data_IF_776547291202
#
_entry.id   IF_776547291202
#
_cell.length_a   1.000
_cell.length_b   1.000
_cell.length_c   1.000
_cell.angle_alpha   90.00
_cell.angle_beta   90.00
_cell.angle_gamma   90.00
#
_symmetry.space_group_name_H-M   'P 1'
#
loop_
_entity.id
_entity.type
_entity.pdbx_description
1 polymer ?
#
# COMPACT_ATOMS: atom_id res chain seq x y z
N UNK A 1 16.46 7.79 -5.78
CA UNK A 1 16.24 5.97 -5.44
C UNK A 1 14.62 6.18 -5.11
N UNK A 2 14.12 5.43 -5.64
CA UNK A 2 12.53 5.07 -5.51
C UNK A 2 12.43 4.07 -4.92
N UNK A 3 11.52 4.07 -4.09
CA UNK A 3 11.44 2.86 -2.40
C UNK A 3 10.50 1.82 -3.03
N UNK A 4 10.57 0.96 -2.55
CA UNK A 4 9.74 -0.56 -3.05
C UNK A 4 9.21 -1.12 -1.46
N UNK A 5 7.92 -1.46 -1.48
CA UNK A 5 7.07 -1.84 -0.39
C UNK A 5 6.78 -3.46 -0.67
N UNK A 6 7.10 -4.44 0.01
CA UNK A 6 6.80 -5.42 0.33
C UNK A 6 6.21 -6.16 1.54
N UNK A 7 5.09 -6.43 1.30
CA UNK A 7 4.12 -7.00 2.32
C UNK A 7 4.53 -8.38 2.39
N UNK A 8 4.65 -9.17 3.47
CA UNK A 8 5.06 -10.59 3.90
C UNK A 8 3.80 -10.80 4.99
N UNK A 9 3.16 -12.30 5.06
CA UNK A 9 3.09 -12.69 6.16
C UNK A 9 1.65 -13.34 6.15
N UNK A 10 0.65 -13.29 7.24
CA UNK A 10 -0.56 -14.15 7.15
C UNK A 10 -1.88 -13.29 6.35
N UNK A 11 -2.44 -14.19 5.15
CA UNK A 11 -3.28 -13.50 4.37
C UNK A 11 -4.39 -12.96 4.82
N UNK A 12 -4.84 -13.64 5.25
CA UNK A 12 -6.50 -12.63 6.46
C UNK A 12 -6.72 -11.69 6.74
N UNK A 13 -5.61 -11.00 7.47
CA UNK A 13 -5.94 -9.35 7.45
C UNK A 13 -4.58 -8.60 7.27
N UNK A 14 -3.39 -9.21 7.55
CA UNK A 14 -1.99 -8.12 7.36
C UNK A 14 -2.06 -7.34 5.76
N UNK A 15 -2.17 -8.06 4.58
CA UNK A 15 -1.95 -7.49 3.34
C UNK A 15 -3.64 -6.20 3.22
N UNK A 16 -4.47 -6.68 3.89
CA UNK A 16 -5.36 -5.42 4.14
C UNK A 16 -5.58 -4.38 5.41
N UNK A 17 -4.94 -4.22 6.17
CA UNK A 17 -4.90 -3.42 7.42
C UNK A 17 -3.47 -2.42 7.35
N UNK A 18 -2.60 -3.17 6.42
CA UNK A 18 -0.91 -2.37 5.93
C UNK A 18 -1.16 -1.80 4.73
N UNK A 19 -2.50 -2.04 3.40
CA UNK A 19 -2.93 -0.89 2.41
C UNK A 19 -3.47 0.12 3.12
N UNK A 20 -4.94 -0.03 4.01
CA UNK A 20 -5.16 0.92 4.84
C UNK A 20 -4.42 2.05 5.27
N UNK A 21 -3.67 1.56 6.58
CA UNK A 21 -2.20 2.16 7.04
C UNK A 21 -1.77 2.79 5.93
N UNK A 22 -1.27 2.14 5.11
CA UNK A 22 -0.49 2.98 3.75
C UNK A 22 -1.00 4.24 3.44
N UNK A 23 -2.81 4.29 3.21
CA UNK A 23 -3.34 5.14 2.58
C UNK A 23 -4.04 6.49 3.17
N UNK A 24 -3.68 6.01 5.06
CA UNK A 24 -4.14 7.23 5.41
C UNK A 24 -2.42 7.71 5.54
N UNK A 25 -1.41 7.07 6.02
CA UNK A 25 -0.29 8.26 6.03
C UNK A 25 -0.17 8.88 4.66
N UNK A 26 -0.68 8.54 3.47
CA UNK A 26 0.04 8.94 2.29
C UNK A 26 -0.80 10.08 1.87
N UNK A 27 -2.10 9.82 2.64
CA UNK A 27 -3.27 11.23 2.53
C UNK A 27 -2.59 12.36 3.55
N UNK A 28 -2.45 11.90 5.05
CA UNK A 28 -1.72 13.23 5.86
C UNK A 28 -0.04 13.38 5.23
N UNK A 29 0.15 12.45 4.83
CA UNK A 29 1.92 13.30 4.63
C UNK A 29 1.90 14.14 3.11
N UNK A 30 0.35 14.11 1.85
CA UNK A 30 -0.06 14.79 1.06
C UNK A 30 -0.72 15.45 1.00
N UNK A 31 -1.37 15.57 2.38
CA UNK A 31 -2.94 16.78 2.48
C UNK A 31 -3.69 16.23 1.37
N UNK A 32 -3.43 15.06 0.76
CA UNK A 32 -4.54 14.69 -0.13
C UNK A 32 -5.66 14.17 0.25
N UNK A 33 -6.59 13.88 -0.41
CA UNK A 33 -7.96 12.77 -0.28
C UNK A 33 -7.32 11.28 0.00
N UNK A 34 -8.11 10.33 0.97
CA UNK A 34 -7.83 9.34 0.62
C UNK A 34 -7.76 8.47 -0.69
N UNK A 35 -8.69 8.80 -1.21
CA UNK A 35 -9.24 8.67 -2.59
C UNK A 35 -7.53 8.87 -3.36
N UNK A 36 -7.40 9.94 -3.24
CA UNK A 36 -5.99 9.78 -4.36
C UNK A 36 -4.75 9.12 -3.89
N UNK A 37 -4.64 8.96 -2.42
CA UNK A 37 -3.43 7.87 -1.72
C UNK A 37 -3.73 6.72 -2.41
N UNK A 38 -4.98 5.98 -2.49
CA UNK A 38 -5.42 4.73 -3.13
C UNK A 38 -5.10 4.38 -4.44
N UNK A 39 -5.59 5.83 -5.11
CA UNK A 39 -4.87 5.78 -6.72
C UNK A 39 -3.62 5.79 -7.00
N UNK A 40 -2.37 6.45 -6.03
CA UNK A 40 -1.14 6.24 -5.83
C UNK A 40 -0.84 4.93 -5.59
N UNK A 41 -1.10 4.42 -4.84
CA UNK A 41 -0.79 2.72 -4.17
C UNK A 41 -1.31 2.00 -5.38
N UNK A 42 -2.25 1.88 -6.16
CA UNK A 42 -2.59 1.03 -7.11
C UNK A 42 -1.83 1.55 -8.23
N UNK A 43 -1.01 2.69 -8.68
CA UNK A 43 -0.06 3.31 -9.69
C UNK A 43 1.45 1.89 -9.02
N UNK A 44 1.47 2.28 -7.62
CA UNK A 44 2.53 1.50 -7.77
C UNK A 44 2.74 -0.11 -7.28
N UNK A 45 1.10 -0.78 -7.35
CA UNK A 45 1.05 -1.87 -7.61
C UNK A 45 1.22 -2.78 -9.22
N UNK A 46 0.68 -1.69 -9.98
CA UNK A 46 1.21 -1.50 -11.27
C UNK A 46 2.23 -1.59 -11.49
N UNK A 47 3.31 -0.70 -11.10
CA UNK A 47 4.52 -0.48 -11.75
C UNK A 47 5.30 -1.95 -10.99
N UNK A 48 5.03 -2.53 -10.41
CA UNK A 48 5.32 -3.59 -9.73
C UNK A 48 6.83 -2.71 -8.27
N UNK A 49 5.92 -1.85 -7.80
CA UNK A 49 6.67 -1.59 -6.64
C UNK A 49 5.81 -1.63 -5.01
N UNK A 50 4.71 -2.35 -4.98
CA UNK A 50 4.11 -2.63 -3.81
C UNK A 50 3.67 -4.04 -4.20
N UNK A 51 4.32 -4.97 -3.74
CA UNK A 51 4.30 -6.43 -3.43
C UNK A 51 3.90 -7.41 -2.53
N UNK A 52 2.58 -7.77 -2.24
CA UNK A 52 2.46 -8.91 -1.23
C UNK A 52 2.53 -10.13 -1.47
N UNK A 53 3.24 -10.73 -0.54
CA UNK A 53 3.52 -12.13 -0.60
C UNK A 53 3.14 -12.88 0.59
N UNK A 54 1.71 -13.48 0.59
CA UNK A 54 1.07 -13.71 1.83
C UNK A 54 0.63 -15.24 1.62
N UNK A 55 0.44 -16.12 3.15
CA UNK A 55 -0.14 -17.33 2.77
C UNK A 55 -0.63 -17.64 3.85
N UNK A 56 -1.59 -18.39 3.65
CA UNK A 56 -2.56 -19.36 4.46
C UNK A 56 -2.20 -20.58 5.46
#
# INVERSE_FOLDING_TARGET
MEAVVYVAGSSTKIPSDVMSALEEIVSEETGGSKEVASRRLKALEKAQRYNVEAWS
#
